data_IF_854932242798
#
_entry.id   IF_854932242798
#
_cell.length_a   1.000
_cell.length_b   1.000
_cell.length_c   1.000
_cell.angle_alpha   90.00
_cell.angle_beta   90.00
_cell.angle_gamma   90.00
#
_symmetry.space_group_name_H-M   'P 1'
#
loop_
_entity.id
_entity.type
_entity.pdbx_description
1 polymer ?
#
# COMPACT_ATOMS: atom_id res chain seq x y z
N UNK A 1 -10.92 3.57 1.32
CA UNK A 1 -9.96 3.17 0.75
C UNK A 1 -10.51 1.57 1.72
N UNK A 2 -10.44 0.32 1.20
CA UNK A 2 -10.76 -0.73 2.07
C UNK A 2 -9.40 -1.53 3.29
N UNK A 3 -9.92 -2.04 4.07
CA UNK A 3 -9.07 -2.21 5.18
C UNK A 3 -7.95 -2.75 4.99
N UNK A 4 -7.97 -3.80 3.83
CA UNK A 4 -7.06 -4.67 2.94
C UNK A 4 -6.04 -3.56 2.51
N UNK A 5 -6.36 -2.26 1.85
CA UNK A 5 -5.52 -1.50 1.07
C UNK A 5 -4.59 -0.82 1.89
N UNK A 6 -5.96 -0.83 3.24
CA UNK A 6 -4.75 0.03 4.37
C UNK A 6 -3.71 -0.80 5.63
N UNK A 7 -3.88 -2.40 5.35
CA UNK A 7 -3.35 -2.87 5.94
C UNK A 7 -2.02 -2.87 4.78
N UNK A 8 -2.08 -3.15 3.57
CA UNK A 8 -1.20 -3.20 2.38
C UNK A 8 -0.34 -2.27 2.79
N UNK A 9 -0.66 -0.42 2.73
CA UNK A 9 -0.45 0.44 2.86
C UNK A 9 0.71 0.48 3.86
N UNK A 10 0.31 -0.02 5.18
CA UNK A 10 0.83 0.18 6.52
C UNK A 10 2.03 -0.90 6.45
N UNK A 11 2.22 -2.02 5.75
CA UNK A 11 3.11 -2.61 5.53
C UNK A 11 4.11 -2.43 4.35
N UNK A 12 3.83 -1.60 3.24
CA UNK A 12 4.32 -1.22 2.14
C UNK A 12 5.23 0.19 2.98
N UNK A 13 5.21 0.54 3.92
CA UNK A 13 5.40 1.84 5.09
C UNK A 13 7.21 1.69 5.56
N UNK A 14 6.57 0.16 6.33
CA UNK A 14 7.44 -0.38 7.17
C UNK A 14 8.49 -0.89 6.17
N UNK A 15 8.46 -1.56 5.03
CA UNK A 15 9.41 -2.39 4.02
C UNK A 15 9.33 -1.42 2.72
N UNK A 16 9.49 -0.11 2.83
CA UNK A 16 9.37 0.77 1.76
C UNK A 16 10.42 0.06 1.06
N UNK A 17 10.25 -0.01 -0.42
CA UNK A 17 11.00 -0.91 -1.53
C UNK A 17 11.37 -1.82 -1.47
N UNK A 18 10.48 -3.33 -0.57
CA UNK A 18 10.40 -3.95 -0.45
C UNK A 18 9.52 -4.71 -1.89
N UNK A 19 9.56 -6.45 -1.56
CA UNK A 19 9.41 -7.03 -2.60
C UNK A 19 8.42 -7.56 -2.36
N UNK A 20 7.44 -7.75 -3.38
CA UNK A 20 6.01 -8.56 -2.59
C UNK A 20 5.74 -9.45 -3.52
N UNK A 21 5.33 -10.66 -3.50
CA UNK A 21 4.70 -11.73 -4.30
C UNK A 21 3.33 -10.85 -5.20
N UNK A 22 4.02 -10.91 -6.65
CA UNK A 22 3.29 -10.81 -7.36
C UNK A 22 1.72 -10.90 -7.57
N UNK A 23 1.06 -11.97 -7.19
CA UNK A 23 0.03 -12.76 -6.69
C UNK A 23 -0.98 -12.08 -5.27
N UNK A 24 0.35 -11.68 -4.30
CA UNK A 24 -0.29 -11.36 -3.26
C UNK A 24 -1.28 -10.05 -2.93
N UNK A 25 -2.01 -9.89 -2.34
CA UNK A 25 -2.63 -8.31 -2.36
C UNK A 25 -3.21 -7.67 -3.43
N UNK A 26 -3.60 -8.63 -4.88
CA UNK A 26 -3.72 -8.03 -6.05
C UNK A 26 -4.58 -6.69 -5.94
N UNK A 27 -5.47 -6.74 -5.54
CA UNK A 27 -7.03 -6.15 -5.42
C UNK A 27 -6.55 -4.63 -4.75
N UNK A 28 -5.85 -5.10 -3.82
CA UNK A 28 -5.44 -3.77 -2.43
C UNK A 28 -3.98 -3.16 -3.42
N UNK A 29 -2.85 -3.79 -4.41
CA UNK A 29 -2.47 -2.98 -4.83
C UNK A 29 -2.87 -2.29 -5.89
N UNK A 30 -3.78 -3.19 -6.46
CA UNK A 30 -4.25 -2.16 -7.61
C UNK A 30 -4.88 -1.32 -6.80
N UNK A 31 -5.52 -1.24 -6.17
CA UNK A 31 -6.42 0.09 -5.80
C UNK A 31 -5.59 1.20 -5.28
N UNK A 32 -4.50 0.53 -4.50
CA UNK A 32 -3.52 2.05 -4.25
C UNK A 32 -2.89 2.23 -5.06
N UNK A 33 -2.12 1.28 -6.21
CA UNK A 33 -1.43 2.00 -7.28
C UNK A 33 -2.65 3.15 -7.92
N UNK A 34 -3.97 2.41 -8.50
CA UNK A 34 -4.42 3.27 -8.91
C UNK A 34 -5.06 4.46 -8.31
N UNK A 35 -5.04 4.86 -6.92
CA UNK A 35 -5.22 6.29 -6.20
C UNK A 35 -3.92 7.08 -6.22
N UNK A 36 -3.03 6.43 -6.76
CA UNK A 36 -1.44 7.11 -6.60
C UNK A 36 -0.58 7.00 -5.11
N UNK A 37 -1.40 6.30 -4.70
CA UNK A 37 -0.93 6.16 -2.84
C UNK A 37 0.87 5.05 -2.69
N UNK A 38 0.52 3.94 -4.08
CA UNK A 38 1.41 2.82 -4.32
C UNK A 38 2.38 3.27 -5.42
N UNK A 39 3.61 3.45 -5.71
CA UNK A 39 4.73 3.28 -6.96
C UNK A 39 4.94 1.35 -6.82
N UNK A 40 4.13 1.29 -8.00
CA UNK A 40 4.79 -0.81 -7.90
C UNK A 40 5.09 -0.43 -9.46
N UNK A 41 6.61 -1.62 -9.12
CA UNK A 41 7.56 -1.75 -10.42
C UNK A 41 7.60 -3.06 -10.62
N UNK A 42 6.97 -4.13 -11.59
CA UNK A 42 7.12 -5.08 -11.55
C UNK A 42 8.52 -6.27 -11.61
N UNK A 43 9.13 -6.71 -11.03
CA UNK A 43 10.26 -7.34 -11.03
C UNK A 43 10.34 -8.96 -10.98
N UNK A 44 10.00 -9.80 -12.44
CA UNK A 44 9.61 -11.09 -12.86
C UNK A 44 8.45 -11.64 -11.80
N UNK A 45 8.76 -12.79 -10.96
CA UNK A 45 7.29 -13.04 -10.03
C UNK A 45 6.81 -12.28 -8.61
N UNK A 46 7.89 -10.79 -8.51
CA UNK A 46 7.39 -10.06 -7.30
C UNK A 46 7.34 -8.77 -8.21
N UNK A 47 7.18 -7.94 -7.26
CA UNK A 47 6.43 -6.33 -7.52
C UNK A 47 7.09 -5.73 -6.58
N UNK A 48 7.69 -4.49 -7.16
CA UNK A 48 8.41 -3.64 -5.78
C UNK A 48 7.99 -2.74 -5.42
N UNK A 49 7.26 -2.37 -4.10
CA UNK A 49 6.46 -1.54 -3.56
C UNK A 49 6.98 -0.30 -3.02
N UNK A 50 6.78 0.81 -3.34
CA UNK A 50 7.26 2.00 -2.92
C UNK A 50 5.86 3.13 -2.38
N UNK A 51 6.05 3.34 -1.06
CA UNK A 51 4.86 4.49 -0.81
C UNK A 51 4.98 5.61 -1.38
N UNK A 52 4.22 6.50 -1.52
CA UNK A 52 4.41 7.73 -2.36
C UNK A 52 3.92 8.56 -1.05
N UNK A 53 4.26 10.02 -0.76
CA UNK A 53 4.04 11.01 -0.14
C UNK A 53 2.54 11.10 0.16
N UNK A 54 1.70 10.86 -1.23
CA UNK A 54 -0.16 10.58 -1.00
C UNK A 54 -0.13 9.55 -0.09
N UNK A 55 0.37 8.56 -0.12
CA UNK A 55 0.31 7.27 0.09
C UNK A 55 0.39 7.58 2.22
N UNK A 56 1.59 8.01 2.11
CA UNK A 56 1.83 8.19 3.77
C UNK A 56 1.02 9.14 4.09
N UNK A 57 0.62 10.28 3.89
CA UNK A 57 -1.06 11.25 4.14
C UNK A 57 -1.99 10.16 4.84
N UNK A 58 -2.40 9.40 3.33
CA UNK A 58 -3.79 8.66 2.94
C UNK A 58 -3.66 7.93 4.40
N UNK A 59 -2.32 6.94 4.39
CA UNK A 59 -2.10 6.18 5.77
C UNK A 59 -2.56 7.00 7.48
N UNK A 60 -2.06 8.08 7.26
CA UNK A 60 -1.64 8.60 8.87
C UNK A 60 -3.35 8.76 8.86
N UNK A 61 -3.77 9.81 7.68
CA UNK A 61 -5.28 9.94 8.00
C UNK A 61 -6.33 8.54 8.13
N UNK A 62 -5.73 7.51 7.42
CA UNK A 62 -6.96 6.61 8.13
C UNK A 62 -6.52 6.14 9.48
N UNK A 63 -5.22 6.23 9.72
CA UNK A 63 -4.79 5.90 11.31
C UNK A 63 -5.68 6.84 12.60
N UNK A 64 -6.04 7.87 12.05
CA UNK A 64 -6.64 8.87 13.18
C UNK A 64 -8.18 8.59 12.54
N UNK A 65 -8.53 8.21 11.39
CA UNK A 65 -10.26 7.48 11.77
C UNK A 65 -10.56 6.85 12.52
N UNK A 66 -9.29 5.70 12.62
CA UNK A 66 -9.79 4.44 13.17
C UNK A 66 -10.68 4.86 14.60
N UNK A 67 -11.68 4.61 14.57
CA UNK A 67 -12.29 4.65 15.88
C UNK A 67 -12.07 4.54 16.96
N UNK A 68 -11.72 5.13 17.62
CA UNK A 68 -10.95 4.91 18.74
C UNK A 68 -11.79 4.37 20.03
N UNK A 69 -12.64 3.90 19.66
CA UNK A 69 -13.45 3.01 20.27
C UNK A 69 -12.96 2.10 21.64
#
# INVERSE_FOLDING_TARGET
MTPEALKLLAVVLGRDGGFFDIKANVAARTELGASGYLRIEPHGKQCRLTITPMGRTALALGSKEKPVE
#
